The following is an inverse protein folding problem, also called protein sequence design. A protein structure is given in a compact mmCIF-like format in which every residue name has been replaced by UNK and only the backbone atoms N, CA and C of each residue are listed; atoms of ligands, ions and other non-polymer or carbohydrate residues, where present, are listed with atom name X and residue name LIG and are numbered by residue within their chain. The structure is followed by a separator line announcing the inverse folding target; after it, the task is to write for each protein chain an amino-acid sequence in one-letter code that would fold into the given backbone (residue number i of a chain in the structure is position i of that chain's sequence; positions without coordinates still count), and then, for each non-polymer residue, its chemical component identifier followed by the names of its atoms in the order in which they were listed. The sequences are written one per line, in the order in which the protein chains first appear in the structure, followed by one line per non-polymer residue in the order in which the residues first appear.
data_IF_866568112743
#
_entry.id   IF_866568112743
#
_cell.length_a   1.000
_cell.length_b   1.000
_cell.length_c   1.000
_cell.angle_alpha   90.00
_cell.angle_beta   90.00
_cell.angle_gamma   90.00
#
_symmetry.space_group_name_H-M   'P 1'
#
loop_
_entity.id
_entity.type
_entity.pdbx_description
1 polymer ?
#
# COMPACT_ATOMS: atom_id res chain seq x y z
N UNK A 1 -30.65 -13.88 -9.59
CA UNK A 1 -30.86 -12.12 -9.84
C UNK A 1 -30.10 -11.72 -10.45
N UNK A 2 -30.52 -10.93 -11.97
CA UNK A 2 -29.20 -10.07 -12.74
C UNK A 2 -29.14 -9.27 -11.80
N UNK A 3 -28.05 -8.66 -11.01
CA UNK A 3 -28.12 -7.60 -10.27
C UNK A 3 -27.41 -5.74 -11.35
N UNK A 4 -28.66 -5.41 -11.13
CA UNK A 4 -28.55 -4.08 -11.70
C UNK A 4 -27.28 -3.20 -11.48
N UNK A 5 -26.71 -3.17 -12.52
CA UNK A 5 -25.14 -2.20 -12.42
C UNK A 5 -26.04 -0.82 -12.70
N UNK A 6 -25.86 0.10 -11.60
CA UNK A 6 -25.55 1.42 -11.69
C UNK A 6 -25.00 2.30 -13.12
N UNK A 7 -26.14 2.82 -13.38
CA UNK A 7 -25.84 3.17 -14.90
C UNK A 7 -25.06 4.92 -14.58
N UNK A 8 -24.93 5.21 -13.79
CA UNK A 8 -24.42 6.36 -13.23
C UNK A 8 -24.00 6.65 -11.78
N UNK A 9 -22.75 7.00 -11.62
CA UNK A 9 -21.72 7.18 -10.18
C UNK A 9 -20.92 8.50 -9.72
N UNK A 10 -21.28 8.84 -8.62
CA UNK A 10 -20.41 10.20 -8.77
C UNK A 10 -19.05 9.81 -9.06
N UNK A 11 -18.31 9.11 -8.51
CA UNK A 11 -16.90 8.63 -8.45
C UNK A 11 -16.82 7.47 -9.56
N UNK A 12 -15.86 7.25 -10.13
CA UNK A 12 -15.92 5.61 -10.76
C UNK A 12 -14.21 5.38 -10.72
N UNK A 13 -13.57 4.65 -9.82
CA UNK A 13 -12.39 4.47 -9.75
C UNK A 13 -12.51 2.96 -11.17
N UNK A 14 -11.25 3.04 -11.88
CA UNK A 14 -10.95 1.80 -13.01
C UNK A 14 -9.41 1.26 -12.30
N UNK A 15 -9.55 -0.10 -12.11
CA UNK A 15 -8.20 -0.87 -11.36
C UNK A 15 -8.91 -1.49 -10.33
N UNK A 16 -9.00 -2.32 -9.89
CA UNK A 16 -9.10 -2.88 -8.79
C UNK A 16 -7.79 -3.82 -7.59
N UNK A 17 -6.44 -2.69 -7.90
CA UNK A 17 -5.14 -3.48 -7.19
C UNK A 17 -5.49 -2.48 -6.10
N UNK A 18 -4.23 -2.54 -5.18
CA UNK A 18 -3.98 -2.15 -3.67
C UNK A 18 -4.57 -0.33 -3.86
N UNK A 19 -3.87 0.31 -4.90
CA UNK A 19 -3.99 1.82 -5.00
C UNK A 19 -5.95 2.11 -5.29
N UNK A 20 -6.27 1.36 -6.00
CA UNK A 20 -7.98 1.61 -6.54
C UNK A 20 -8.74 1.50 -4.94
N UNK A 21 -8.30 -0.21 -4.33
CA UNK A 21 -9.36 -0.28 -3.30
C UNK A 21 -8.64 0.42 -2.25
N UNK A 22 -7.74 1.17 -2.07
CA UNK A 22 -6.67 2.39 -1.24
C UNK A 22 -7.82 3.41 -1.36
N UNK A 23 -7.88 3.83 -2.65
CA UNK A 23 -8.89 5.11 -2.66
C UNK A 23 -10.72 4.92 -2.45
N UNK A 24 -11.10 3.37 -2.88
CA UNK A 24 -12.62 3.68 -2.65
C UNK A 24 -12.30 3.28 -1.25
N UNK A 25 -11.72 2.44 -0.26
CA UNK A 25 -11.71 2.88 1.22
C UNK A 25 -11.63 4.24 1.50
N UNK A 26 -10.36 5.07 1.38
CA UNK A 26 -10.19 6.27 1.85
C UNK A 26 -11.82 7.37 1.61
N UNK A 27 -12.39 7.21 0.27
CA UNK A 27 -13.44 7.86 -0.13
C UNK A 27 -14.50 7.79 0.84
N UNK A 28 -14.76 5.96 0.76
CA UNK A 28 -15.61 5.52 1.77
C UNK A 28 -15.70 6.51 3.14
N UNK A 29 -14.49 6.52 4.03
CA UNK A 29 -14.77 6.87 5.36
C UNK A 29 -14.75 8.29 5.27
N UNK A 30 -14.36 9.41 4.22
CA UNK A 30 -14.82 10.58 3.81
C UNK A 30 -16.05 10.79 3.99
N UNK A 31 -16.45 9.59 3.89
CA UNK A 31 -18.28 9.58 3.58
C UNK A 31 -18.95 10.02 2.23
N UNK A 32 -18.31 9.20 1.57
CA UNK A 32 -18.77 9.59 -0.04
C UNK A 32 -19.62 7.79 -0.05
N UNK A 33 -20.71 7.97 -0.34
CA UNK A 33 -21.78 6.83 -0.94
C UNK A 33 -21.89 6.29 -1.84
N UNK A 34 -21.42 6.79 -3.34
CA UNK A 34 -21.87 6.79 -4.75
C UNK A 34 -20.53 6.60 -5.03
N UNK A 35 -19.63 5.70 -4.89
CA UNK A 35 -18.31 5.14 -5.36
C UNK A 35 -18.19 3.70 -5.92
N UNK A 36 -17.92 3.81 -7.44
CA UNK A 36 -18.20 2.31 -8.06
C UNK A 36 -16.88 2.51 -8.14
N UNK A 37 -16.27 0.81 -7.87
CA UNK A 37 -14.83 0.26 -8.39
C UNK A 37 -15.00 -0.71 -9.32
N UNK A 38 -14.18 -0.49 -10.79
CA UNK A 38 -14.44 -1.26 -11.56
C UNK A 38 -12.67 -2.10 -11.72
N UNK A 39 -13.12 -3.50 -11.65
CA UNK A 39 -11.95 -4.40 -12.50
C UNK A 39 -12.42 -5.32 -13.77
N UNK A 40 -11.06 -5.51 -14.45
CA UNK A 40 -11.28 -5.85 -15.59
C UNK A 40 -11.64 -7.03 -15.37
N UNK A 41 -10.68 -7.86 -14.43
CA UNK A 41 -10.55 -9.51 -14.24
C UNK A 41 -10.73 -9.28 -12.70
N UNK A 42 -10.28 -10.04 -11.95
CA UNK A 42 -10.29 -9.86 -10.12
C UNK A 42 -9.21 -8.78 -9.92
N UNK A 43 -9.81 -8.97 -8.42
CA UNK A 43 -8.97 -7.49 -7.30
C UNK A 43 -7.56 -8.75 -7.57
N UNK A 44 -6.31 -7.59 -7.15
CA UNK A 44 -5.31 -7.72 -7.25
C UNK A 44 -4.80 -8.63 -8.78
N UNK A 45 -5.35 -9.06 -9.86
CA UNK A 45 -4.49 -9.23 -10.87
C UNK A 45 -3.75 -8.80 -11.45
N UNK A 46 -3.54 -7.00 -11.39
CA UNK A 46 -2.50 -6.41 -11.62
C UNK A 46 -0.69 -6.77 -10.86
N UNK A 47 -0.19 -6.09 -10.77
CA UNK A 47 1.14 -5.61 -10.45
C UNK A 47 1.02 -6.51 -8.79
N UNK A 48 -0.29 -6.12 -8.06
CA UNK A 48 -0.46 -5.81 -6.58
C UNK A 48 -0.29 -7.77 -6.22
N UNK A 49 -0.68 -9.22 -6.80
CA UNK A 49 -0.81 -10.33 -6.56
C UNK A 49 0.63 -10.82 -6.36
N UNK A 50 1.86 -10.20 -6.95
CA UNK A 50 2.91 -10.49 -6.90
C UNK A 50 4.29 -10.02 -6.15
N UNK A 51 3.94 -8.94 -5.59
CA UNK A 51 4.57 -8.08 -5.12
C UNK A 51 5.18 -8.91 -3.66
N UNK A 52 6.84 -8.24 -3.60
CA UNK A 52 7.01 -8.90 -1.98
C UNK A 52 7.01 -8.20 -1.16
N UNK A 53 6.15 -6.68 -1.39
CA UNK A 53 4.90 -6.45 -0.25
C UNK A 53 5.90 -5.77 0.92
N UNK A 54 7.12 -5.65 0.94
CA UNK A 54 8.02 -5.11 2.17
C UNK A 54 7.56 -3.67 2.85
N UNK A 55 7.54 -3.32 3.99
CA UNK A 55 6.22 -2.49 4.39
C UNK A 55 7.84 -1.13 4.93
N UNK A 56 8.55 -0.27 4.28
CA UNK A 56 9.46 -0.12 5.10
C UNK A 56 9.16 1.70 5.34
N UNK A 57 9.86 2.09 6.86
CA UNK A 57 9.32 3.58 6.87
C UNK A 57 10.43 4.41 5.94
N UNK A 58 11.39 3.56 5.58
CA UNK A 58 12.37 4.45 4.58
C UNK A 58 11.64 5.67 3.73
N UNK A 59 12.72 7.03 3.42
CA UNK A 59 11.46 7.76 2.84
C UNK A 59 13.32 8.94 2.48
N UNK A 60 12.99 9.24 1.07
CA UNK A 60 14.24 10.17 0.83
C UNK A 60 13.72 11.85 0.98
N UNK A 61 12.87 12.16 1.68
CA UNK A 61 12.28 13.78 2.30
C UNK A 61 11.40 13.44 3.41
N UNK A 62 10.72 14.42 4.15
CA UNK A 62 10.02 14.28 4.64
C UNK A 62 8.56 13.65 4.31
N UNK A 63 7.75 14.28 3.26
CA UNK A 63 6.38 14.04 2.36
C UNK A 63 6.55 12.37 2.25
N UNK A 64 7.36 11.61 2.38
CA UNK A 64 7.72 10.73 2.02
C UNK A 64 7.44 9.46 3.14
N UNK A 65 8.41 10.13 3.92
CA UNK A 65 8.42 9.43 5.51
C UNK A 65 6.21 10.04 5.92
N UNK A 66 6.22 10.70 5.95
CA UNK A 66 4.67 10.88 6.64
C UNK A 66 3.72 10.40 5.55
N UNK A 67 3.88 10.03 4.70
CA UNK A 67 2.75 9.17 3.76
C UNK A 67 3.23 7.55 4.30
N UNK A 68 4.26 7.26 4.09
CA UNK A 68 4.93 5.46 4.20
C UNK A 68 4.35 5.45 6.20
N UNK A 69 4.44 6.50 6.84
CA UNK A 69 3.72 6.43 8.80
C UNK A 69 2.46 6.54 8.42
N UNK A 70 1.49 6.72 7.55
CA UNK A 70 0.42 6.83 7.60
C UNK A 70 -0.62 5.61 7.22
N UNK A 71 0.30 4.98 5.89
CA UNK A 71 0.12 3.49 5.22
C UNK A 71 0.32 2.65 6.13
N UNK A 72 1.73 2.69 7.05
CA UNK A 72 1.94 1.58 8.13
C UNK A 72 0.82 1.52 9.54
N UNK A 73 0.29 2.99 9.85
CA UNK A 73 -0.33 2.91 10.69
C UNK A 73 -1.75 2.27 10.60
N UNK A 74 -2.15 2.72 9.30
CA UNK A 74 -3.05 2.17 8.64
C UNK A 74 -3.71 0.58 8.66
N UNK A 75 -2.09 0.15 8.14
CA UNK A 75 -1.62 -1.03 7.81
C UNK A 75 -1.86 -2.10 9.25
N UNK A 76 -1.30 -1.57 10.22
CA UNK A 76 -1.61 -1.83 11.84
C UNK A 76 -2.99 -1.90 11.99
N UNK A 77 -4.10 -0.82 11.90
CA UNK A 77 -5.31 -1.08 12.08
C UNK A 77 -5.84 -2.25 11.19
N UNK A 78 -5.78 -2.07 10.55
CA UNK A 78 -6.33 -3.42 9.19
C UNK A 78 -6.27 -4.71 9.70
N UNK A 79 -4.65 -4.98 9.70
CA UNK A 79 -4.72 -6.26 10.06
C UNK A 79 -5.28 -6.51 11.82
N UNK A 80 -5.22 -5.86 12.40
CA UNK A 80 -6.22 -5.97 13.52
C UNK A 80 -7.80 -6.24 13.59
N UNK A 81 -8.01 -6.05 12.81
CA UNK A 81 -10.05 -6.18 12.20
C UNK A 81 -9.39 -8.23 11.88
N UNK A 82 -10.64 -8.38 13.26
CA UNK A 82 -10.82 -10.14 13.40
C UNK A 82 -11.49 -10.78 12.31
N UNK A 83 -12.87 -9.72 11.57
CA UNK A 83 -13.58 -10.02 10.41
C UNK A 83 -12.68 -10.17 9.49
N UNK A 84 -11.52 -9.68 8.97
CA UNK A 84 -10.39 -9.93 7.80
C UNK A 84 -9.15 -9.65 7.91
N UNK A 85 -9.16 -10.83 8.67
CA UNK A 85 -7.09 -11.20 8.90
C UNK A 85 -6.32 -11.07 8.11
N UNK A 86 -5.23 -10.32 8.13
CA UNK A 86 -4.33 -9.88 7.03
C UNK A 86 -2.98 -10.56 8.12
N UNK A 87 -2.42 -10.98 6.99
CA UNK A 87 -0.72 -11.49 7.35
C UNK A 87 0.12 -10.38 7.32
N UNK A 88 0.05 -9.79 8.28
CA UNK A 88 1.53 -8.85 8.58
C UNK A 88 2.14 -8.63 9.45
N UNK A 89 3.55 -8.88 9.56
CA UNK A 89 4.49 -9.31 9.90
C UNK A 89 5.80 -7.86 10.22
N UNK A 90 6.01 -7.59 11.61
CA UNK A 90 6.46 -6.31 11.81
C UNK A 90 7.96 -7.33 12.61
N UNK A 91 9.06 -7.72 11.57
CA UNK A 91 9.91 -8.19 11.76
C UNK A 91 11.51 -7.65 11.94
N UNK A 92 10.89 -6.28 11.89
CA UNK A 92 11.99 -5.34 11.71
C UNK A 92 13.35 -5.51 10.28
N UNK A 93 13.95 -3.93 9.72
CA UNK A 93 14.21 -4.27 8.36
C UNK A 93 15.86 -3.46 8.79
N UNK A 94 16.73 -4.17 7.43
CA UNK A 94 18.25 -3.41 7.70
C UNK A 94 18.30 -3.35 6.12
N UNK A 95 19.16 -2.02 6.41
CA UNK A 95 19.76 -1.88 5.16
C UNK A 95 21.24 -0.99 5.33
N UNK A 96 22.39 -2.33 5.06
CA UNK A 96 23.45 -2.54 4.91
C UNK A 96 24.43 -1.47 4.30
N UNK A 97 25.17 -0.87 5.24
CA UNK A 97 26.34 0.23 4.80
C UNK A 97 27.72 -0.60 4.43
N UNK A 98 27.87 -0.53 3.21
CA UNK A 98 29.35 -1.18 2.77
C UNK A 98 30.56 0.20 2.85
N UNK A 99 29.71 1.34 2.52
CA UNK A 99 30.58 2.47 2.30
C UNK A 99 30.03 3.37 3.31
N UNK A 100 31.47 4.82 3.72
CA UNK A 100 31.31 5.77 4.31
C UNK A 100 30.15 6.73 3.89
N UNK A 101 30.45 6.62 2.36
CA UNK A 101 29.16 7.95 1.57
C UNK A 101 27.68 7.04 1.96
N UNK A 102 27.58 5.64 2.27
CA UNK A 102 25.87 5.35 2.61
C UNK A 102 25.68 5.29 4.09
N UNK A 103 26.78 5.45 4.68
CA UNK A 103 26.86 5.26 6.42
C UNK A 103 26.31 6.80 6.89
N UNK A 104 27.14 7.81 5.73
CA UNK A 104 26.11 9.04 6.12
C UNK A 104 24.91 9.35 5.64
N UNK A 105 24.29 9.02 4.24
CA UNK A 105 23.82 9.44 3.75
C UNK A 105 22.19 8.28 4.55
N UNK A 106 22.74 7.32 5.33
CA UNK A 106 21.59 6.21 6.76
C UNK A 106 21.66 7.32 7.50
N UNK A 107 22.30 7.92 8.20
CA UNK A 107 22.21 8.77 9.43
C UNK A 107 21.62 10.21 8.96
N UNK A 108 22.06 10.56 8.01
CA UNK A 108 21.35 11.84 7.26
C UNK A 108 19.75 11.47 7.56
N UNK A 109 19.08 10.56 6.77
CA UNK A 109 18.07 10.24 6.95
C UNK A 109 17.34 9.81 8.19
N UNK A 110 17.97 8.92 8.93
CA UNK A 110 17.23 8.70 10.08
C UNK A 110 17.45 10.33 11.18
N UNK A 111 18.51 10.62 11.02
CA UNK A 111 17.67 12.23 12.09
C UNK A 111 17.10 12.62 11.08
N UNK A 112 16.60 13.24 9.95
CA UNK A 112 15.28 13.64 9.19
C UNK A 112 14.14 13.15 9.52
N UNK A 113 14.32 11.68 9.88
CA UNK A 113 13.37 10.38 10.18
C UNK A 113 12.83 10.94 12.04
N UNK A 114 13.41 11.03 12.90
CA UNK A 114 13.59 11.44 14.02
C UNK A 114 13.16 12.44 14.17
N UNK A 115 13.46 13.69 13.33
CA UNK A 115 12.62 14.87 13.78
C UNK A 115 11.36 14.66 13.34
N UNK A 116 10.90 13.69 12.49
CA UNK A 116 9.23 13.42 12.30
C UNK A 116 8.43 12.62 13.31
N UNK A 117 9.23 11.94 14.55
CA UNK A 117 8.89 11.02 15.50
C UNK A 117 8.65 9.69 14.79
N UNK A 118 9.94 9.31 13.82
CA UNK A 118 9.85 7.96 13.39
C UNK A 118 11.11 7.44 14.11
N UNK A 119 11.26 6.38 14.71
CA UNK A 119 12.03 5.71 15.22
C UNK A 119 13.16 4.70 14.05
N UNK A 120 14.10 5.21 13.89
CA UNK A 120 14.90 4.62 13.57
C UNK A 120 16.36 4.40 14.06
N UNK A 121 17.26 3.40 14.38
CA UNK A 121 18.90 3.35 14.61
C UNK A 121 19.97 3.15 13.35
N UNK A 122 20.99 3.88 13.44
CA UNK A 122 22.28 3.53 12.69
C UNK A 122 22.83 2.17 13.48
N UNK A 123 22.81 1.29 13.49
CA UNK A 123 23.64 0.11 14.02
C UNK A 123 24.55 -0.65 13.77
N UNK A 124 25.61 -0.47 14.32
CA UNK A 124 27.28 -1.30 13.91
C UNK A 124 26.68 -3.24 13.14
N UNK A 125 28.63 -3.52 12.96
CA UNK A 125 27.67 -4.57 12.21
C UNK A 125 28.22 -6.15 13.34
N UNK A 126 28.54 -5.43 14.70
CA UNK A 126 28.54 -6.55 15.46
C UNK A 126 26.73 -6.52 15.27
N UNK A 127 26.32 -5.86 15.71
CA UNK A 127 25.11 -5.74 16.00
C UNK A 127 24.02 -6.54 14.85
N UNK A 128 24.26 -6.22 13.35
CA UNK A 128 23.93 -6.77 12.55
C UNK A 128 23.78 -8.28 12.62
N UNK A 129 25.18 -8.89 12.63
CA UNK A 129 25.58 -10.23 12.88
C UNK A 129 24.52 -10.93 13.92
N UNK A 130 24.63 -9.95 15.27
CA UNK A 130 23.73 -10.16 15.93
C UNK A 130 21.77 -10.46 15.91
N UNK A 131 21.36 -9.76 15.25
CA UNK A 131 19.78 -9.96 14.74
C UNK A 131 19.65 -11.02 13.48
N UNK A 132 20.77 -10.81 12.84
CA UNK A 132 20.70 -11.30 11.54
C UNK A 132 22.09 -12.54 11.01
N UNK A 133 21.74 -13.86 11.88
CA UNK A 133 23.06 -14.20 12.03
C UNK A 133 23.70 -15.33 10.54
N UNK A 134 22.87 -14.79 9.41
CA UNK A 134 22.84 -15.36 8.36
C UNK A 134 23.63 -14.21 7.08
N UNK A 135 23.83 -12.89 7.55
CA UNK A 135 24.37 -12.16 6.85
C UNK A 135 25.37 -11.97 7.39
N UNK A 136 26.84 -12.20 6.24
CA UNK A 136 28.27 -11.92 6.30
C UNK A 136 28.75 -10.45 6.50
N UNK A 137 28.78 -10.08 7.58
CA UNK A 137 29.21 -8.85 8.41
C UNK A 137 30.67 -8.60 8.12
N UNK A 138 31.42 -9.41 7.57
CA UNK A 138 32.33 -8.89 6.68
C UNK A 138 32.91 -7.58 5.75
N UNK A 139 33.74 -6.34 6.97
CA UNK A 139 33.72 -5.18 5.98
C UNK A 139 32.26 -4.54 6.39
N UNK A 140 31.52 -4.76 6.56
CA UNK A 140 30.41 -3.60 7.34
C UNK A 140 30.65 -2.61 7.63
N UNK A 141 30.24 -1.90 7.59
CA UNK A 141 30.77 -0.06 8.57
C UNK A 141 29.33 -0.25 9.29
N UNK A 142 28.11 -1.02 9.28
CA UNK A 142 26.77 -0.84 9.70
C UNK A 142 25.59 -0.97 9.01
N UNK A 143 24.25 -0.54 9.41
CA UNK A 143 23.42 -0.98 9.37
C UNK A 143 22.30 0.05 9.43
N UNK A 144 21.30 0.94 8.64
CA UNK A 144 19.97 1.10 9.19
C UNK A 144 19.59 0.02 9.79
N UNK A 145 18.83 -0.06 10.77
CA UNK A 145 17.62 -0.45 11.25
C UNK A 145 16.21 0.65 11.91
N UNK A 146 15.31 -0.07 10.91
CA UNK A 146 13.82 0.20 11.10
C UNK A 146 13.06 -1.20 12.20
N UNK A 147 12.83 -0.70 13.23
CA UNK A 147 11.79 -1.69 13.78
C UNK A 147 10.91 -1.91 13.81
N UNK A 148 9.92 -0.97 12.88
CA UNK A 148 8.25 -1.31 12.49
C UNK A 148 8.91 -1.85 10.70
N UNK A 149 9.88 -1.89 9.99
CA UNK A 149 9.55 -2.94 8.57
C UNK A 149 9.66 -4.06 8.65
N UNK A 150 9.03 -4.65 7.51
CA UNK A 150 8.30 -6.04 7.74
C UNK A 150 7.80 -6.52 5.87
N UNK A 151 6.81 -7.23 6.30
CA UNK A 151 6.14 -7.79 5.17
C UNK A 151 4.66 -7.78 5.27
N UNK A 152 3.90 -7.50 4.42
CA UNK A 152 2.30 -7.65 4.25
C UNK A 152 1.65 -8.47 3.11
N UNK A 153 0.58 -9.48 3.19
CA UNK A 153 0.00 -9.97 2.21
C UNK A 153 -0.64 -9.25 1.17
N UNK A 154 -0.13 -8.82 -0.30
CA UNK A 154 -0.62 -7.61 -0.77
C UNK A 154 -1.86 -8.33 -0.66
N UNK A 155 -2.40 -9.16 -1.41
CA UNK A 155 -3.80 -9.22 -1.83
C UNK A 155 -4.81 -9.65 -0.27
N UNK A 156 -4.23 -9.54 0.86
CA UNK A 156 -4.89 -9.69 2.17
C UNK A 156 -5.00 -8.74 2.13
N UNK A 157 -4.05 -7.10 2.28
CA UNK A 157 -4.46 -6.20 2.65
C UNK A 157 -5.28 -5.68 1.30
N UNK A 158 -5.07 -5.51 -0.14
CA UNK A 158 -6.11 -4.97 -1.01
C UNK A 158 -7.98 -5.92 -0.80
N UNK A 159 -7.59 -7.27 -0.48
CA UNK A 159 -9.42 -7.25 -0.15
C UNK A 159 -9.74 -6.78 1.32
N UNK A 160 -9.19 -6.74 2.20
CA UNK A 160 -9.35 -6.46 3.61
C UNK A 160 -9.72 -4.38 3.44
N UNK A 161 -9.00 -3.84 2.20
CA UNK A 161 -9.46 -2.41 1.92
C UNK A 161 -11.00 -2.24 1.23
N UNK A 162 -10.90 -3.51 0.19
CA UNK A 162 -12.59 -3.43 -0.75
C UNK A 162 -13.65 -3.87 0.37
N UNK A 163 -13.25 -4.52 1.00
CA UNK A 163 -14.64 -5.04 2.35
C UNK A 163 -14.83 -3.94 2.81
N UNK A 164 -13.93 -3.13 3.08
CA UNK A 164 -14.12 -1.98 3.97
C UNK A 164 -14.88 -0.66 3.39
N UNK A 165 -14.66 -0.79 1.76
CA UNK A 165 -15.04 0.48 1.00
C UNK A 165 -16.40 0.23 0.32
N UNK A 166 -17.04 -1.17 0.75
CA UNK A 166 -18.16 -1.89 0.01
C UNK A 166 -19.10 -1.85 1.02
N UNK A 167 -18.99 -1.32 2.33
CA UNK A 167 -19.94 -1.46 3.72
C UNK A 167 -21.18 -0.50 3.36
N UNK A 168 -20.14 0.63 2.51
CA UNK A 168 -21.12 2.52 2.41
C UNK A 168 -21.46 2.32 1.27
N UNK A 169 -22.94 1.05 0.70
CA UNK A 169 -23.75 2.00 -0.52
C UNK A 169 -22.67 1.96 -1.82
N UNK A 170 -21.80 1.59 -1.51
CA UNK A 170 -19.98 1.80 -2.45
C UNK A 170 -20.31 0.54 -2.97
N UNK A 171 -19.77 -0.05 -4.55
CA UNK A 171 -19.93 -1.08 -5.27
C UNK A 171 -18.44 -1.28 -5.65
N UNK A 172 -18.04 -2.47 -5.51
CA UNK A 172 -16.95 -3.40 -6.34
C UNK A 172 -17.77 -4.71 -7.53
N UNK A 173 -17.57 -3.49 -8.78
CA UNK A 173 -17.90 -4.68 -9.74
C UNK A 173 -16.75 -5.23 -10.15
N UNK A 174 -16.05 -6.81 -9.87
CA UNK A 174 -15.22 -7.64 -11.42
C UNK A 174 -15.74 -8.25 -12.19
N UNK A 175 -15.39 -7.69 -13.46
CA UNK A 175 -16.01 -8.53 -14.66
C UNK A 175 -15.39 -10.06 -15.31
N UNK A 176 -15.78 -10.80 -13.48
CA UNK A 176 -15.24 -12.27 -14.30
C UNK A 176 -15.70 -13.27 -15.69
N UNK A 177 -16.78 -12.08 -15.86
CA UNK A 177 -17.41 -13.16 -17.24
C UNK A 177 -17.93 -12.04 -18.49
N UNK A 178 -16.74 -10.87 -18.92
CA UNK A 178 -16.89 -9.95 -20.05
C UNK A 178 -16.15 -9.14 -20.09
N UNK A 179 -15.32 -8.97 -21.06
CA UNK A 179 -14.27 -7.64 -21.50
C UNK A 179 -15.36 -6.50 -21.74
N UNK A 180 -16.59 -6.76 -22.50
CA UNK A 180 -17.46 -5.67 -23.40
C UNK A 180 -17.93 -4.79 -22.08
N UNK A 181 -18.29 -5.55 -20.92
CA UNK A 181 -18.75 -4.06 -19.89
C UNK A 181 -17.78 -2.93 -19.47
N UNK A 182 -16.34 -4.18 -19.21
CA UNK A 182 -15.39 -3.13 -18.87
C UNK A 182 -14.83 -2.02 -20.02
N UNK A 183 -15.10 -2.60 -21.51
CA UNK A 183 -14.82 -1.39 -22.29
C UNK A 183 -15.99 -0.43 -22.67
N UNK A 184 -17.03 -0.42 -22.33
CA UNK A 184 -17.94 0.35 -22.18
C UNK A 184 -17.91 1.04 -21.39
N UNK A 185 -17.59 0.57 -20.23
CA UNK A 185 -17.66 1.84 -18.68
C UNK A 185 -16.51 2.65 -19.13
N UNK A 186 -15.19 2.01 -19.35
CA UNK A 186 -13.93 2.58 -19.72
C UNK A 186 -14.19 4.19 -21.34
N UNK A 187 -14.63 3.48 -22.09
CA UNK A 187 -15.54 4.36 -23.13
C UNK A 187 -16.39 5.28 -22.53
N UNK A 188 -17.66 5.03 -21.76
CA UNK A 188 -18.06 6.25 -21.73
C UNK A 188 -18.10 6.89 -20.08
N UNK A 189 -16.73 6.58 -19.61
CA UNK A 189 -16.18 7.27 -18.87
C UNK A 189 -15.35 8.45 -19.38
N UNK A 190 -14.54 7.64 -20.30
CA UNK A 190 -13.99 8.76 -21.73
C UNK A 190 -14.46 10.31 -22.09
N UNK A 191 -15.85 9.44 -22.36
CA UNK A 191 -16.17 10.15 -23.77
C UNK A 191 -17.36 11.70 -22.47
N UNK A 192 -17.78 11.18 -21.26
CA UNK A 192 -18.03 12.17 -20.29
C UNK A 192 -16.84 12.74 -19.76
N UNK A 193 -15.93 12.49 -19.65
CA UNK A 193 -14.69 13.75 -19.57
C UNK A 193 -14.30 14.46 -21.06
N UNK A 194 -14.51 14.07 -22.18
CA UNK A 194 -14.76 14.87 -23.51
C UNK A 194 -15.55 15.34 -23.56
N UNK A 195 -16.71 15.38 -22.95
CA UNK A 195 -18.03 16.33 -23.13
C UNK A 195 -18.17 17.76 -22.11
N UNK A 196 -17.38 17.18 -20.81
CA UNK A 196 -17.30 18.41 -20.10
C UNK A 196 -16.21 19.41 -19.83
N UNK A 197 -15.45 19.07 -21.08
CA UNK A 197 -14.28 19.99 -22.06
C UNK A 197 -14.91 21.37 -22.63
N UNK A 198 -16.26 21.33 -23.11
CA UNK A 198 -16.78 22.48 -23.52
C UNK A 198 -17.86 22.97 -22.89
#
# INVERSE_FOLDING_TARGET
MAETIKTQARIVIIGGGIAGCSTLYHLTREGWTDVVLVERDELTSGSTWHAAAQVTQFGANQTMVGLKRHSIDLYRELAADPDNPISYHITGGMRLAHTPAQADTYKHYIGMAAGMGVDMEFIDAAEVAKRHPLINSDGLLGAWWDPLDGDIDPAGITFAMGAQGTRSRCRCLSFQSGRRHYAQAQRRIYRAHAERRH
#
